data_IF_801993814578
#
_entry.id   IF_801993814578
#
_cell.length_a   1.000
_cell.length_b   1.000
_cell.length_c   1.000
_cell.angle_alpha   90.00
_cell.angle_beta   90.00
_cell.angle_gamma   90.00
#
_symmetry.space_group_name_H-M   'P 1'
#
loop_
_entity.id
_entity.type
_entity.pdbx_description
1 polymer ?
#
# COMPACT_ATOMS: atom_id res chain seq x y z
N UNK A 1 19.57 -1.61 20.08
CA UNK A 1 18.67 -1.91 19.28
C UNK A 1 17.40 -2.54 20.44
N UNK A 2 16.35 -1.60 20.49
CA UNK A 2 15.52 -1.81 21.39
C UNK A 2 14.46 -2.71 20.97
N UNK A 3 14.52 -4.34 21.72
CA UNK A 3 13.89 -5.17 21.38
C UNK A 3 12.31 -5.12 20.96
N UNK A 4 11.80 -4.57 22.04
CA UNK A 4 10.12 -4.07 21.41
C UNK A 4 9.90 -3.02 20.71
N UNK A 5 10.75 -2.45 20.41
CA UNK A 5 10.29 -1.42 18.86
C UNK A 5 10.54 -2.49 17.81
N UNK A 6 11.56 -3.68 17.53
CA UNK A 6 11.79 -4.48 16.70
C UNK A 6 10.22 -5.39 16.31
N UNK A 7 9.60 -5.14 17.79
CA UNK A 7 8.80 -6.72 17.89
C UNK A 7 7.28 -5.52 17.83
N UNK A 8 7.15 -4.65 17.98
CA UNK A 8 5.98 -3.68 17.74
C UNK A 8 6.48 -3.73 15.88
N UNK A 9 7.20 -3.24 15.38
CA UNK A 9 7.32 -3.23 14.30
C UNK A 9 7.05 -4.18 13.29
N UNK A 10 7.55 -5.44 13.90
CA UNK A 10 7.12 -6.66 13.17
C UNK A 10 5.53 -6.91 13.36
N UNK A 11 5.10 -6.71 14.34
CA UNK A 11 3.79 -7.32 14.88
C UNK A 11 2.90 -6.43 13.83
N UNK A 12 2.72 -4.90 13.46
CA UNK A 12 2.31 -4.19 12.89
C UNK A 12 2.21 -4.54 11.40
N UNK A 13 3.38 -5.18 11.10
CA UNK A 13 3.59 -5.33 9.79
C UNK A 13 2.93 -6.75 9.38
N UNK A 14 3.10 -7.89 10.53
CA UNK A 14 2.09 -8.91 10.58
C UNK A 14 1.05 -8.87 10.52
N UNK A 15 0.26 -7.57 11.02
CA UNK A 15 -0.86 -7.25 11.50
C UNK A 15 -1.83 -6.31 9.93
N UNK A 16 -0.79 -5.54 9.31
CA UNK A 16 -1.23 -5.14 7.91
C UNK A 16 -1.04 -5.98 6.77
N UNK A 17 -0.24 -7.18 7.04
CA UNK A 17 -0.29 -8.51 5.79
C UNK A 17 -1.47 -9.48 6.01
N UNK A 18 -1.87 -9.62 7.59
CA UNK A 18 -2.52 -10.65 7.34
C UNK A 18 -4.34 -10.16 7.05
N UNK A 19 -4.71 -9.22 7.18
CA UNK A 19 -6.00 -8.76 7.00
C UNK A 19 -5.70 -7.80 5.83
N UNK A 20 -5.67 -8.29 4.61
CA UNK A 20 -6.13 -8.08 3.45
C UNK A 20 -7.30 -8.79 3.14
N UNK A 21 -8.61 -8.16 2.65
CA UNK A 21 -9.96 -9.22 2.54
C UNK A 21 -9.56 -9.81 1.33
N UNK A 22 -8.81 -9.74 0.09
CA UNK A 22 -8.91 -10.67 -0.91
C UNK A 22 -7.62 -10.58 -1.06
N UNK A 23 -6.59 -11.85 -1.76
CA UNK A 23 -5.54 -11.93 -1.82
C UNK A 23 -4.95 -11.15 -3.35
N UNK A 24 -3.53 -10.37 -3.05
CA UNK A 24 -2.97 -10.05 -4.11
C UNK A 24 -3.48 -8.26 -3.84
N UNK A 25 -3.18 -7.53 -5.57
CA UNK A 25 -3.52 -6.37 -5.21
C UNK A 25 -4.81 -6.28 -5.82
N UNK A 26 -5.68 -5.24 -4.96
CA UNK A 26 -7.03 -4.53 -5.22
C UNK A 26 -6.88 -3.33 -4.79
N UNK A 27 -7.70 -1.84 -5.01
CA UNK A 27 -8.08 -1.05 -4.92
C UNK A 27 -8.19 -1.16 -3.55
N UNK A 28 -9.09 -2.08 -2.68
CA UNK A 28 -9.49 -1.94 -1.59
C UNK A 28 -8.72 -2.16 -0.72
N UNK A 29 -7.28 -2.93 -0.89
CA UNK A 29 -6.22 -3.68 -0.49
C UNK A 29 -5.22 -2.45 -0.45
N UNK A 30 -5.22 -1.39 -2.02
CA UNK A 30 -4.55 -0.31 -1.62
C UNK A 30 -4.87 0.98 -0.82
N UNK A 31 -6.06 0.90 -0.51
CA UNK A 31 -7.24 2.64 0.21
C UNK A 31 -6.14 1.89 1.90
N UNK A 32 -6.47 0.15 1.98
CA UNK A 32 -6.47 -0.66 3.50
C UNK A 32 -5.31 0.11 3.64
N UNK A 33 -3.89 -0.17 3.21
CA UNK A 33 -2.33 0.16 3.15
C UNK A 33 -2.19 1.47 3.12
N UNK A 34 -2.80 2.64 2.27
CA UNK A 34 -2.53 3.55 2.73
C UNK A 34 -3.64 4.59 3.93
N UNK A 35 -4.63 3.67 4.77
CA UNK A 35 -4.91 4.22 5.77
C UNK A 35 -4.07 3.84 7.22
N UNK A 36 -3.77 2.70 7.09
CA UNK A 36 -2.61 2.18 8.25
C UNK A 36 -1.97 3.05 8.54
N UNK A 37 -0.95 3.07 7.12
CA UNK A 37 0.34 3.61 7.52
C UNK A 37 0.03 5.33 7.06
N UNK A 38 -1.07 6.04 7.30
CA UNK A 38 -1.41 7.25 7.40
C UNK A 38 -0.92 7.94 6.03
N UNK A 39 -0.88 7.55 4.94
CA UNK A 39 -0.40 8.06 3.89
C UNK A 39 -1.19 8.41 3.14
N UNK A 40 -0.90 10.09 2.41
CA UNK A 40 -1.84 10.16 1.40
C UNK A 40 -1.65 9.39 0.11
N UNK A 41 -2.50 9.78 -1.15
CA UNK A 41 -2.63 9.52 -2.09
C UNK A 41 -0.54 9.70 -2.85
N UNK A 42 -0.66 11.14 -2.76
CA UNK A 42 0.39 12.00 -3.06
C UNK A 42 1.71 11.53 -2.80
N UNK A 43 1.76 10.90 -1.08
CA UNK A 43 3.13 10.70 -0.31
C UNK A 43 3.56 9.15 -1.01
N UNK A 44 2.33 8.21 -1.23
CA UNK A 44 2.36 7.32 -2.01
C UNK A 44 2.83 7.07 -3.43
N UNK A 45 2.25 8.25 -4.16
CA UNK A 45 3.30 8.52 -5.71
C UNK A 45 4.32 9.24 -5.23
N UNK A 46 5.06 9.78 -4.42
CA UNK A 46 6.21 10.36 -4.44
C UNK A 46 7.19 9.38 -3.71
N UNK A 47 6.60 7.81 -2.57
CA UNK A 47 7.32 7.37 -2.01
C UNK A 47 7.69 6.28 -3.66
N UNK A 48 6.79 6.05 -4.23
CA UNK A 48 6.94 5.09 -5.39
C UNK A 48 7.85 5.49 -6.90
N UNK A 49 8.04 6.94 -6.72
CA UNK A 49 8.34 7.70 -8.16
C UNK A 49 7.06 7.39 -9.11
N UNK A 50 5.96 7.70 -9.11
CA UNK A 50 4.81 7.51 -10.01
C UNK A 50 4.57 8.85 -9.94
N UNK A 51 3.67 8.87 -11.11
CA UNK A 51 2.37 10.37 -11.13
C UNK A 51 1.25 9.77 -9.83
N UNK A 52 0.88 11.08 -9.41
CA UNK A 52 -0.66 10.98 -8.47
C UNK A 52 -1.20 10.62 -9.36
N UNK A 53 -1.36 10.84 -10.45
CA UNK A 53 -2.90 10.15 -11.21
C UNK A 53 -3.09 8.70 -11.23
N UNK A 54 -1.25 8.23 -11.40
CA UNK A 54 -1.65 6.61 -11.45
C UNK A 54 -1.88 5.91 -10.41
N UNK A 55 -1.69 6.62 -9.45
CA UNK A 55 -2.13 6.25 -7.82
C UNK A 55 -3.40 6.35 -7.80
N UNK A 56 -4.43 7.52 -7.98
CA UNK A 56 -5.33 8.16 -7.93
C UNK A 56 -6.48 6.92 -8.91
N UNK A 57 -5.88 6.47 -9.92
CA UNK A 57 -6.51 5.02 -10.59
C UNK A 57 -6.29 3.87 -10.61
N UNK A 58 -5.19 4.09 -9.59
CA UNK A 58 -5.18 2.51 -8.58
C UNK A 58 -6.19 2.03 -7.63
N UNK A 59 -6.29 3.38 -7.12
CA UNK A 59 -7.40 3.41 -6.07
C UNK A 59 -8.91 3.74 -6.67
N UNK A 60 -9.11 4.07 -7.51
CA UNK A 60 -10.43 4.06 -7.74
C UNK A 60 -11.38 2.66 -7.68
N UNK A 61 -12.42 2.97 -7.93
CA UNK A 61 -13.21 1.58 -7.93
C UNK A 61 -13.48 1.06 -9.08
N UNK A 62 -13.41 -0.68 -9.17
CA UNK A 62 -12.75 -1.20 -10.65
C UNK A 62 -14.00 -1.04 -11.92
N UNK A 63 -14.91 -0.19 -11.03
CA UNK A 63 -16.01 -0.16 -12.28
C UNK A 63 -15.97 1.18 -12.58
N UNK A 64 -14.98 2.46 -12.33
CA UNK A 64 -15.34 3.72 -12.84
C UNK A 64 -14.28 3.42 -14.32
N UNK A 65 -14.14 4.42 -15.13
CA UNK A 65 -13.56 4.85 -16.31
C UNK A 65 -12.55 4.98 -16.47
N UNK A 66 -11.91 5.71 -14.85
CA UNK A 66 -10.57 5.98 -14.63
C UNK A 66 -10.37 4.84 -14.09
N UNK A 67 -10.30 4.10 -13.94
CA UNK A 67 -9.50 2.63 -13.12
C UNK A 67 -8.88 2.35 -13.74
N UNK A 68 -7.55 1.99 -13.21
CA UNK A 68 -6.37 0.91 -13.83
C UNK A 68 -5.89 0.17 -12.96
N UNK A 69 -5.37 -0.91 -13.33
CA UNK A 69 -4.45 -1.67 -12.17
C UNK A 69 -2.88 -1.23 -11.89
N UNK A 70 -2.59 -1.57 -11.09
CA UNK A 70 -1.13 -1.12 -10.26
C UNK A 70 -0.32 -2.34 -11.52
N UNK A 71 0.71 -1.99 -11.64
CA UNK A 71 1.79 -2.97 -12.13
C UNK A 71 2.17 -4.36 -11.07
N UNK A 72 2.42 -5.34 -11.19
CA UNK A 72 2.59 -6.15 -10.25
C UNK A 72 4.18 -5.32 -9.51
N UNK A 73 4.94 -5.05 -10.37
CA UNK A 73 6.27 -4.53 -9.90
C UNK A 73 6.09 -3.07 -8.84
N UNK A 74 4.69 -2.54 -8.97
CA UNK A 74 5.14 -1.17 -7.98
C UNK A 74 4.54 -2.01 -7.01
N UNK A 75 3.58 -3.16 -7.25
CA UNK A 75 2.66 -3.59 -6.34
C UNK A 75 3.78 -4.51 -4.92
N UNK A 76 4.74 -5.05 -5.50
CA UNK A 76 6.02 -5.61 -4.85
C UNK A 76 7.34 -4.23 -4.00
N UNK A 77 6.92 -3.00 -4.86
CA UNK A 77 7.98 -1.74 -4.53
C UNK A 77 6.83 -1.28 -2.88
N UNK A 78 5.53 -1.55 -3.18
CA UNK A 78 5.03 -1.19 -2.04
C UNK A 78 5.24 -1.73 -1.04
N UNK A 79 5.22 -3.43 -1.05
CA UNK A 79 5.39 -4.38 -0.16
C UNK A 79 6.98 -4.36 0.63
N UNK A 80 7.75 -3.90 -0.06
CA UNK A 80 8.84 -3.51 0.21
C UNK A 80 9.34 -2.22 1.54
N UNK A 81 8.11 -1.31 0.77
CA UNK A 81 8.38 0.25 1.52
C UNK A 81 7.33 -0.14 2.28
N UNK A 82 6.25 -0.43 2.86
CA UNK A 82 5.79 -1.00 3.85
C UNK A 82 6.66 -1.38 5.09
N UNK A 83 7.73 -2.52 4.52
CA UNK A 83 8.03 -3.35 5.10
C UNK A 83 9.22 -2.46 6.04
N UNK A 84 9.54 -1.99 5.66
CA UNK A 84 10.95 -1.29 5.80
C UNK A 84 10.52 0.23 6.59
N UNK A 85 9.33 0.18 6.96
CA UNK A 85 8.79 1.75 7.40
C UNK A 85 8.23 1.04 9.16
#
# INVERSE_FOLDING_TARGET
MDYFNVVIDALVLVVVMMNFPEIGYTPANLRYVLEQMRWTQKELAERLNVSLRGVQAWVADVDKPAHRDMPVSQWQALLVLIQAA
#
